data_IF_506255997363
#
_entry.id   IF_506255997363
#
_cell.length_a   1.000
_cell.length_b   1.000
_cell.length_c   1.000
_cell.angle_alpha   90.00
_cell.angle_beta   90.00
_cell.angle_gamma   90.00
#
_symmetry.space_group_name_H-M   'P 1'
#
loop_
_entity.id
_entity.type
_entity.pdbx_description
1 polymer ?
#
# COMPACT_ATOMS: atom_id res chain seq x y z
N UNK A 1 -10.04 3.46 -10.14
CA UNK A 1 -10.01 4.91 -10.65
C UNK A 1 -10.47 5.73 -8.38
N UNK A 2 -11.79 5.72 -8.33
CA UNK A 2 -12.23 5.98 -7.18
C UNK A 2 -11.33 5.49 -6.35
N UNK A 3 -10.81 4.84 -6.29
CA UNK A 3 -10.07 4.15 -5.20
C UNK A 3 -8.70 4.61 -4.98
N UNK A 4 -8.11 4.99 -6.11
CA UNK A 4 -6.73 5.69 -6.09
C UNK A 4 -6.94 6.84 -5.61
N UNK A 5 -8.21 7.66 -6.27
CA UNK A 5 -8.49 9.01 -5.49
C UNK A 5 -8.12 9.43 -4.27
N UNK A 6 -8.90 7.84 -3.92
CA UNK A 6 -9.73 7.85 -2.26
C UNK A 6 -8.03 7.85 -1.50
N UNK A 7 -7.37 7.08 -2.23
CA UNK A 7 -6.04 7.01 -1.45
C UNK A 7 -5.14 8.33 -1.58
N UNK A 8 -5.06 8.68 -2.74
CA UNK A 8 -4.44 9.85 -2.26
C UNK A 8 -4.09 11.09 -1.77
N UNK A 9 -6.20 11.12 -1.49
CA UNK A 9 -7.10 12.20 -0.39
C UNK A 9 -6.14 11.77 1.19
N UNK A 10 -6.04 10.39 0.99
CA UNK A 10 -5.72 9.81 2.37
C UNK A 10 -4.59 10.12 2.72
N UNK A 11 -3.58 10.08 1.63
CA UNK A 11 -2.06 9.59 2.14
C UNK A 11 -1.93 11.62 2.23
N UNK A 12 -2.63 12.47 1.15
CA UNK A 12 -2.39 14.14 1.87
C UNK A 12 -2.63 14.33 2.65
N UNK A 13 -3.47 13.56 3.52
CA UNK A 13 -3.92 14.39 5.14
C UNK A 13 -3.25 13.86 6.13
N UNK A 14 -3.32 12.34 5.60
CA UNK A 14 -1.89 12.07 6.53
C UNK A 14 -0.69 12.58 6.84
N UNK A 15 -0.05 12.63 5.74
CA UNK A 15 1.07 13.70 5.51
C UNK A 15 1.35 14.99 6.56
N UNK A 16 -0.31 15.66 6.30
CA UNK A 16 -0.43 16.77 6.81
C UNK A 16 -0.77 16.90 8.18
N UNK A 17 -1.01 15.75 8.74
CA UNK A 17 -1.52 15.23 10.07
C UNK A 17 -0.06 14.99 11.15
N UNK A 18 0.96 14.75 10.31
CA UNK A 18 1.99 14.38 11.13
C UNK A 18 2.70 15.55 12.23
N UNK A 19 2.16 14.67 13.84
CA UNK A 19 2.89 14.93 14.79
C UNK A 19 3.12 13.94 15.05
N UNK A 20 4.26 13.88 16.18
CA UNK A 20 4.70 12.65 16.81
C UNK A 20 3.72 12.03 17.76
N UNK A 21 3.22 10.88 17.67
CA UNK A 21 2.05 10.50 18.29
C UNK A 21 0.78 10.66 18.39
N UNK A 22 0.17 11.31 17.18
CA UNK A 22 -0.56 11.08 16.31
C UNK A 22 -0.89 9.85 15.25
N UNK A 23 -0.19 9.45 14.73
CA UNK A 23 -0.33 8.94 13.33
C UNK A 23 -0.83 7.12 13.79
N UNK A 24 -0.26 6.35 14.79
CA UNK A 24 -1.00 5.43 15.78
C UNK A 24 -2.34 5.64 16.04
N UNK A 25 -3.00 7.12 16.24
CA UNK A 25 -4.20 6.93 16.38
C UNK A 25 -4.62 7.10 15.13
N UNK A 26 -4.25 7.90 14.12
CA UNK A 26 -5.05 7.88 13.14
C UNK A 26 -5.12 6.87 11.96
N UNK A 27 -4.09 5.87 12.09
CA UNK A 27 -4.31 4.57 11.96
C UNK A 27 -4.89 3.70 12.67
N UNK A 28 -5.13 3.59 13.75
CA UNK A 28 -6.50 2.66 14.81
C UNK A 28 -8.09 3.52 13.79
N UNK A 29 -7.83 4.16 13.37
CA UNK A 29 -9.18 5.05 13.55
C UNK A 29 -9.13 4.81 11.87
N UNK A 30 -8.88 4.48 11.08
CA UNK A 30 -8.36 3.92 9.77
C UNK A 30 -8.95 2.95 9.25
N UNK A 31 -8.37 1.95 10.43
CA UNK A 31 -8.56 0.43 10.59
C UNK A 31 -9.96 0.46 10.72
N UNK A 32 -10.39 1.13 12.07
CA UNK A 32 -11.78 0.47 12.57
C UNK A 32 -12.46 1.24 11.69
N UNK A 33 -12.72 2.15 11.18
CA UNK A 33 -13.68 2.74 10.30
C UNK A 33 -13.66 1.72 8.94
N UNK A 34 -12.52 1.38 8.72
CA UNK A 34 -11.99 0.88 6.87
C UNK A 34 -12.87 -0.67 7.17
N UNK A 35 -12.34 -0.81 8.17
CA UNK A 35 -12.88 -2.62 8.58
C UNK A 35 -15.01 -2.74 8.91
N UNK A 36 -15.32 -1.09 9.14
CA UNK A 36 -16.62 -1.38 10.11
C UNK A 36 -17.59 -1.26 8.40
N UNK A 37 -16.96 -0.19 7.34
CA UNK A 37 -17.76 -0.13 6.06
C UNK A 37 -17.61 -1.28 5.41
N UNK A 38 -16.48 -2.01 5.48
CA UNK A 38 -16.05 -3.38 4.96
C UNK A 38 -17.52 -4.51 5.08
N UNK A 39 -17.65 -4.33 6.60
CA UNK A 39 -18.25 -5.24 7.56
C UNK A 39 -19.58 -4.56 6.96
N UNK A 40 -20.44 -3.89 7.16
CA UNK A 40 -21.67 -3.49 5.96
C UNK A 40 -21.69 -4.05 4.80
N UNK A 41 -20.82 -3.57 4.13
CA UNK A 41 -20.94 -4.09 2.97
C UNK A 41 -20.73 -5.64 2.73
N UNK A 42 -20.48 -6.43 3.84
CA UNK A 42 -20.17 -7.76 3.61
C UNK A 42 -21.74 -8.42 4.05
N UNK A 43 -22.24 -7.16 4.94
CA UNK A 43 -23.57 -7.85 5.46
C UNK A 43 -24.78 -6.93 4.25
N UNK A 44 -24.37 -6.08 3.64
CA UNK A 44 -25.75 -5.87 2.44
C UNK A 44 -25.05 -7.17 1.50
N UNK A 45 -24.21 -7.19 1.33
CA UNK A 45 -24.48 -8.64 -0.06
C UNK A 45 -24.90 -9.55 0.38
N UNK A 46 -24.91 -9.74 1.75
CA UNK A 46 -25.37 -10.99 1.98
C UNK A 46 -24.50 -12.46 2.16
N UNK A 47 -23.29 -12.21 2.58
CA UNK A 47 -21.91 -12.76 2.84
C UNK A 47 -22.27 -13.70 3.56
N UNK A 48 -23.06 -13.75 4.53
CA UNK A 48 -23.06 -14.00 5.99
C UNK A 48 -24.17 -15.80 5.66
N UNK A 49 -24.69 -15.42 4.96
CA UNK A 49 -25.82 -16.62 4.57
C UNK A 49 -24.85 -17.60 3.90
N UNK A 50 -23.47 -17.55 3.03
CA UNK A 50 -22.96 -18.24 2.78
C UNK A 50 -22.05 -18.49 4.01
N UNK A 51 -21.46 -17.92 5.06
CA UNK A 51 -21.06 -18.10 5.99
C UNK A 51 -20.82 -19.56 6.64
N UNK A 52 -20.12 -20.50 6.84
CA UNK A 52 -20.43 -21.46 7.08
C UNK A 52 -19.09 -22.10 8.28
N UNK A 53 -19.07 -21.76 9.53
CA UNK A 53 -18.01 -22.26 10.47
C UNK A 53 -17.31 -23.60 10.49
N UNK A 54 -17.95 -24.56 9.95
CA UNK A 54 -17.50 -25.36 10.05
C UNK A 54 -16.47 -25.77 8.83
N UNK A 55 -16.92 -24.94 8.24
CA UNK A 55 -15.90 -24.89 6.51
C UNK A 55 -14.25 -24.46 6.61
N UNK A 56 -14.36 -23.40 7.90
CA UNK A 56 -12.98 -22.62 8.20
C UNK A 56 -12.31 -23.97 8.32
N UNK A 57 -11.38 -24.47 7.94
CA UNK A 57 -10.03 -25.09 7.89
C UNK A 57 -9.15 -24.36 8.76
N UNK A 58 -8.20 -25.03 9.19
CA UNK A 58 -6.71 -24.46 10.29
C UNK A 58 -5.61 -23.62 9.44
N UNK A 59 -5.72 -23.80 7.71
CA UNK A 59 -4.84 -23.06 6.81
C UNK A 59 -5.91 -21.60 7.04
N UNK A 60 -7.55 -22.32 6.95
CA UNK A 60 -7.77 -20.57 6.65
C UNK A 60 -7.44 -19.56 7.65
N UNK A 61 -7.75 -19.87 8.56
CA UNK A 61 -7.45 -19.41 10.27
C UNK A 61 -5.98 -18.75 10.45
N UNK A 62 -5.27 -19.55 10.06
CA UNK A 62 -3.98 -19.54 10.18
C UNK A 62 -3.07 -18.37 9.06
N UNK A 63 -3.49 -18.71 8.06
CA UNK A 63 -3.57 -17.37 6.68
C UNK A 63 -4.45 -16.10 7.65
N UNK A 64 -5.27 -16.06 7.77
CA UNK A 64 -5.88 -14.58 8.60
C UNK A 64 -5.02 -13.99 9.51
N UNK A 65 -4.58 -14.85 10.59
CA UNK A 65 -4.02 -14.51 11.40
C UNK A 65 -2.29 -14.23 10.88
N UNK A 66 -1.98 -14.67 9.45
CA UNK A 66 -0.85 -14.53 9.27
C UNK A 66 -0.86 -12.80 8.52
N UNK A 67 -2.05 -12.27 7.85
CA UNK A 67 -2.39 -11.27 7.65
C UNK A 67 -2.57 -10.17 8.22
N UNK A 68 -3.29 -10.57 9.37
CA UNK A 68 -3.60 -9.83 10.42
C UNK A 68 -1.99 -9.09 11.00
N UNK A 69 -1.15 -10.12 11.68
CA UNK A 69 -0.25 -9.92 12.21
C UNK A 69 1.57 -9.30 10.66
N UNK A 70 1.80 -9.57 10.24
CA UNK A 70 2.96 -9.25 9.09
C UNK A 70 2.10 -8.51 7.97
N UNK A 71 0.56 -8.33 7.63
CA UNK A 71 0.15 -7.94 6.45
C UNK A 71 -0.59 -6.45 6.99
N UNK A 72 -0.75 -6.39 8.25
CA UNK A 72 -1.53 -5.37 8.69
C UNK A 72 -0.35 -4.70 9.93
N UNK A 73 -0.21 -5.02 11.19
CA UNK A 73 0.12 -4.85 12.15
C UNK A 73 1.83 -4.36 12.03
N UNK A 74 2.61 -5.33 11.23
CA UNK A 74 3.82 -5.00 11.13
C UNK A 74 4.53 -4.03 10.16
N UNK A 75 3.50 -4.57 8.45
CA UNK A 75 3.69 -4.06 7.78
C UNK A 75 2.86 -2.64 7.44
N UNK A 76 2.05 -1.95 8.37
CA UNK A 76 1.60 -0.70 8.51
C UNK A 76 2.18 0.23 9.65
N UNK A 77 2.74 -0.41 10.83
CA UNK A 77 3.63 0.12 11.38
C UNK A 77 4.88 0.65 10.76
N UNK A 78 5.61 -0.40 10.55
CA UNK A 78 6.71 0.20 9.99
C UNK A 78 6.89 0.88 8.51
N UNK A 79 5.95 0.78 7.75
CA UNK A 79 5.50 2.13 6.28
C UNK A 79 5.38 3.69 7.47
N UNK A 80 4.40 3.51 8.82
CA UNK A 80 4.50 4.29 9.14
C UNK A 80 5.68 5.17 9.92
N UNK A 81 6.59 4.33 10.39
CA UNK A 81 7.78 4.44 11.06
C UNK A 81 8.76 5.30 9.50
N UNK A 82 8.60 4.71 9.01
CA UNK A 82 9.41 4.86 7.68
C UNK A 82 9.42 6.48 7.19
N UNK A 83 7.98 6.47 6.88
CA UNK A 83 7.26 7.61 6.40
C UNK A 83 7.47 9.10 7.56
N UNK A 84 7.79 8.70 8.85
CA UNK A 84 7.96 9.57 9.87
C UNK A 84 9.32 10.34 9.82
N UNK A 85 10.60 8.77 9.41
CA UNK A 85 11.69 9.09 10.21
C UNK A 85 12.35 8.99 8.74
N UNK A 86 12.30 8.51 7.64
CA UNK A 86 12.85 8.79 6.09
C UNK A 86 12.52 9.92 5.68
N UNK A 87 13.14 10.45 4.56
CA UNK A 87 13.12 11.13 3.22
C UNK A 87 11.84 10.69 2.91
N UNK A 88 10.84 10.92 1.65
CA UNK A 88 9.73 10.42 0.87
C UNK A 88 10.02 9.49 0.16
N UNK A 89 11.77 10.10 -0.25
CA UNK A 89 12.28 9.36 -1.95
C UNK A 89 12.76 7.90 -1.47
N UNK A 90 13.38 7.81 0.11
CA UNK A 90 13.20 6.49 0.34
C UNK A 90 12.29 5.36 0.68
N UNK A 91 11.44 6.10 1.34
CA UNK A 91 9.51 5.47 1.62
C UNK A 91 9.20 5.20 0.02
N UNK A 92 9.15 6.11 -0.51
CA UNK A 92 8.77 5.71 -2.08
C UNK A 92 9.06 4.42 -2.85
N UNK A 93 10.93 4.21 -2.35
CA UNK A 93 11.42 2.59 -2.68
C UNK A 93 10.52 1.35 -2.85
N UNK A 94 10.06 1.81 -1.84
CA UNK A 94 8.99 0.34 -1.08
C UNK A 94 8.23 0.43 -2.11
N UNK A 95 7.63 1.31 -2.95
CA UNK A 95 6.18 0.74 -4.07
C UNK A 95 7.28 0.04 -5.35
N UNK A 96 8.71 0.45 -5.54
CA UNK A 96 9.34 -0.94 -6.61
C UNK A 96 9.81 -1.76 -6.11
N UNK A 97 9.54 -2.04 -4.82
CA UNK A 97 10.47 -3.67 -4.45
C UNK A 97 9.17 -4.49 -4.38
N UNK A 98 7.49 -4.22 -4.09
CA UNK A 98 6.21 -4.59 -3.53
C UNK A 98 6.04 -5.17 -5.01
N UNK A 99 6.13 -5.31 -6.14
CA UNK A 99 5.91 -5.57 -7.43
C UNK A 99 6.53 -6.97 -7.36
N UNK A 100 7.86 -6.62 -7.31
CA UNK A 100 9.55 -7.61 -7.18
C UNK A 100 9.57 -8.99 -6.39
N UNK A 101 8.60 -8.65 -5.29
CA UNK A 101 8.81 -9.40 -4.05
C UNK A 101 7.50 -10.36 -4.62
N UNK A 102 6.17 -9.72 -4.81
CA UNK A 102 4.98 -10.33 -5.11
C UNK A 102 5.16 -11.45 -5.81
N UNK A 103 5.83 -11.14 -7.86
CA UNK A 103 5.83 -12.04 -8.61
C UNK A 103 6.88 -13.28 -8.10
N UNK A 104 8.27 -13.04 -7.09
CA UNK A 104 8.43 -13.57 -6.65
C UNK A 104 8.25 -14.77 -6.28
N UNK A 105 7.67 -14.08 -4.86
CA UNK A 105 6.67 -15.08 -4.06
C UNK A 105 5.73 -15.88 -4.81
N UNK A 106 5.15 -15.28 -5.80
CA UNK A 106 4.20 -15.98 -6.43
C UNK A 106 4.93 -17.51 -7.27
N UNK A 107 6.15 -17.20 -7.99
CA UNK A 107 6.46 -18.03 -8.37
C UNK A 107 7.10 -19.36 -7.64
N UNK A 108 7.94 -18.56 -5.99
CA UNK A 108 8.39 -19.69 -6.00
C UNK A 108 7.93 -20.18 -5.00
N UNK A 109 6.42 -19.83 -4.26
CA UNK A 109 5.49 -20.04 -3.49
C UNK A 109 4.33 -20.85 -3.83
N UNK A 110 3.77 -20.24 -4.87
CA UNK A 110 2.37 -20.96 -5.71
C UNK A 110 2.64 -21.73 -7.16
N UNK A 111 3.82 -21.42 -7.16
CA UNK A 111 4.55 -22.62 -8.14
C UNK A 111 3.74 -21.50 -9.65
N UNK A 112 3.86 -20.50 -9.66
CA UNK A 112 2.98 -19.31 -10.85
C UNK A 112 4.30 -19.26 -11.81
N UNK A 113 3.96 -20.23 -13.10
CA UNK A 113 5.13 -19.94 -14.04
C UNK A 113 5.50 -18.40 -14.32
N UNK A 114 6.59 -17.85 -14.61
CA UNK A 114 6.79 -17.18 -15.07
C UNK A 114 7.11 -16.70 -16.56
N UNK A 115 5.89 -16.17 -17.21
CA UNK A 115 6.07 -16.42 -18.69
C UNK A 115 6.54 -14.97 -19.06
N UNK A 116 7.03 -14.78 -20.36
CA UNK A 116 7.40 -13.51 -20.72
C UNK A 116 6.28 -12.39 -20.55
N UNK A 117 4.81 -12.64 -20.50
CA UNK A 117 3.96 -11.63 -20.34
C UNK A 117 4.42 -10.94 -19.00
N UNK A 118 4.14 -11.60 -17.95
CA UNK A 118 4.21 -11.76 -16.35
C UNK A 118 5.86 -10.58 -15.91
N UNK A 119 6.75 -11.44 -16.81
CA UNK A 119 8.42 -10.30 -16.52
C UNK A 119 8.23 -8.95 -17.51
N UNK A 120 7.34 -9.12 -18.61
CA UNK A 120 7.34 -7.90 -19.60
C UNK A 120 5.97 -6.45 -19.05
N UNK A 121 4.98 -7.24 -18.00
CA UNK A 121 4.25 -6.40 -17.35
C UNK A 121 5.08 -5.48 -16.39
N UNK A 122 5.55 -6.94 -15.58
CA UNK A 122 6.29 -6.16 -14.12
C UNK A 122 7.52 -5.46 -14.96
N UNK A 123 8.36 -5.29 -15.72
CA UNK A 123 9.46 -4.51 -16.19
C UNK A 123 8.92 -2.83 -16.38
N UNK A 124 7.68 -2.86 -17.09
CA UNK A 124 6.37 -1.76 -17.65
C UNK A 124 6.52 -1.29 -16.28
N UNK A 125 5.76 -1.71 -15.28
CA UNK A 125 5.28 -1.37 -13.83
C UNK A 125 6.64 -0.62 -13.14
N UNK A 126 7.58 -1.36 -13.25
CA UNK A 126 8.58 -0.51 -12.60
C UNK A 126 9.33 0.69 -13.55
N UNK A 127 9.05 0.51 -14.87
CA UNK A 127 9.03 1.71 -15.50
C UNK A 127 8.72 3.04 -15.18
N UNK A 128 7.24 2.85 -15.22
CA UNK A 128 6.34 3.34 -14.64
C UNK A 128 6.75 4.21 -13.66
N UNK A 129 7.03 3.33 -12.52
CA UNK A 129 7.00 3.88 -11.03
C UNK A 129 8.47 4.44 -11.21
N UNK A 130 9.72 4.56 -11.73
CA UNK A 130 10.86 4.68 -11.44
C UNK A 130 10.58 5.96 -12.25
N UNK A 131 9.96 6.83 -13.42
CA UNK A 131 9.61 8.01 -14.09
C UNK A 131 8.75 8.83 -12.67
N UNK A 132 7.97 8.26 -12.40
CA UNK A 132 7.45 9.11 -11.06
C UNK A 132 8.60 9.92 -9.74
N UNK A 133 9.46 8.14 -9.44
CA UNK A 133 9.82 8.67 -8.36
C UNK A 133 11.22 9.34 -8.37
N UNK A 134 12.09 9.27 -9.99
CA UNK A 134 12.92 10.12 -10.27
C UNK A 134 12.71 10.90 -11.98
N UNK A 135 12.24 12.28 -10.76
CA UNK A 135 11.86 13.48 -11.82
C UNK A 135 13.48 14.33 -12.55
N UNK A 136 13.51 14.58 -13.66
CA UNK A 136 14.28 14.81 -14.00
C UNK A 136 14.98 16.36 -13.31
N UNK A 137 16.05 16.50 -12.78
CA UNK A 137 16.16 18.00 -12.50
C UNK A 137 15.74 19.36 -13.18
N UNK A 138 14.86 19.97 -13.31
CA UNK A 138 14.37 20.89 -13.80
C UNK A 138 15.52 22.07 -14.01
N UNK A 139 16.14 22.86 -14.20
CA UNK A 139 16.92 23.92 -13.83
C UNK A 139 15.95 24.74 -13.73
N UNK A 140 16.05 25.77 -12.36
CA UNK A 140 15.17 26.56 -11.78
C UNK A 140 15.43 27.92 -12.68
N UNK A 141 14.68 28.60 -13.55
CA UNK A 141 14.63 29.59 -14.30
C UNK A 141 15.10 30.64 -13.39
N UNK A 142 16.61 31.10 -13.41
CA UNK A 142 16.98 32.41 -12.88
C UNK A 142 16.30 33.56 -12.70
N UNK A 143 15.60 33.87 -12.00
CA UNK A 143 15.35 35.35 -11.31
C UNK A 143 15.76 36.02 -11.83
N UNK A 144 16.14 36.82 -12.49
CA UNK A 144 17.30 37.90 -12.39
C UNK A 144 16.24 38.85 -11.75
N UNK A 145 17.35 39.38 -10.81
CA UNK A 145 16.38 40.37 -9.53
C UNK A 145 16.49 41.83 -10.09
N UNK A 146 16.49 42.23 -11.34
CA UNK A 146 17.18 43.32 -11.81
C UNK A 146 15.92 43.73 -12.59
N UNK A 147 14.62 43.52 -12.51
CA UNK A 147 13.73 44.93 -12.98
C UNK A 147 12.49 45.24 -11.70
N UNK A 148 12.38 46.39 -11.78
CA UNK A 148 12.24 47.51 -10.40
C UNK A 148 12.47 47.39 -9.18
#
# INVERSE_FOLDING_TARGET
LVAVICWSIGTLLQSKADTKGRLIRYSGFQLFFGSSAAFVFAAMAGEYQAFEWARIGPLALASYFYMVIFGSAIAFSSYLWLSQNLEPSKVSTYAVINPLVAVWLGWALLDEPLTLTIIACTLLVLAGIYFVIFPKKTKKPILNPAIN
#
